data_IF_300497205399
#
_entry.id   IF_300497205399
#
_cell.length_a   1.000
_cell.length_b   1.000
_cell.length_c   1.000
_cell.angle_alpha   90.00
_cell.angle_beta   90.00
_cell.angle_gamma   90.00
#
_symmetry.space_group_name_H-M   'P 1'
#
loop_
_entity.id
_entity.type
_entity.pdbx_description
1 polymer ?
#
# COMPACT_ATOMS: atom_id res chain seq x y z
N UNK A 1 -11.19 -19.36 7.15
CA UNK A 1 -11.71 -20.71 7.21
C UNK A 1 -12.43 -21.28 5.57
N UNK A 2 -13.27 -19.97 5.20
CA UNK A 2 -13.56 -21.17 3.53
C UNK A 2 -12.54 -20.71 2.33
N UNK A 3 -11.14 -20.59 2.71
CA UNK A 3 -10.22 -20.94 1.92
C UNK A 3 -9.18 -21.54 2.27
N UNK A 4 -9.19 -22.14 3.32
CA UNK A 4 -7.84 -23.16 4.31
C UNK A 4 -7.40 -24.14 3.43
N UNK A 5 -7.86 -24.36 2.50
CA UNK A 5 -7.14 -25.51 1.60
C UNK A 5 -7.40 -24.88 -0.12
N UNK A 6 -7.02 -24.22 -0.04
CA UNK A 6 -7.30 -23.50 -1.43
C UNK A 6 -5.59 -22.83 -1.73
N UNK A 7 -5.57 -23.69 -2.44
CA UNK A 7 -3.33 -23.73 -3.11
C UNK A 7 -3.65 -23.16 -4.74
N UNK A 8 -3.56 -22.27 -5.00
CA UNK A 8 -3.31 -21.64 -6.33
C UNK A 8 -2.30 -22.15 -6.72
N UNK A 9 -3.06 -22.64 -8.14
CA UNK A 9 -2.17 -23.84 -9.41
C UNK A 9 -0.77 -22.81 -9.65
N UNK A 10 -1.51 -21.55 -9.77
CA UNK A 10 -0.22 -20.09 -10.42
C UNK A 10 0.35 -19.24 -8.99
N UNK A 11 1.48 -18.97 -9.25
CA UNK A 11 2.05 -17.60 -8.39
C UNK A 11 1.62 -16.20 -8.99
N UNK A 12 1.41 -15.76 -7.99
CA UNK A 12 0.68 -13.91 -8.46
C UNK A 12 1.72 -13.48 -9.51
N UNK A 13 2.02 -13.17 -10.61
CA UNK A 13 2.84 -12.14 -11.38
C UNK A 13 3.66 -11.35 -10.76
N UNK A 14 3.12 -10.48 -9.84
CA UNK A 14 3.98 -9.46 -8.86
C UNK A 14 5.52 -10.92 -8.39
N UNK A 15 4.58 -11.60 -7.45
CA UNK A 15 5.75 -12.31 -7.05
C UNK A 15 6.77 -13.38 -7.53
N UNK A 16 6.29 -13.35 -9.32
CA UNK A 16 7.32 -14.41 -10.22
C UNK A 16 8.13 -12.97 -10.56
N UNK A 17 7.97 -11.74 -10.92
CA UNK A 17 8.55 -10.43 -11.13
C UNK A 17 9.51 -10.17 -10.48
N UNK A 18 9.28 -10.04 -8.91
CA UNK A 18 9.89 -10.07 -7.68
C UNK A 18 11.04 -11.04 -7.87
N UNK A 19 11.40 -12.38 -7.58
CA UNK A 19 11.34 -13.49 -7.62
C UNK A 19 12.74 -13.45 -8.62
N UNK A 20 12.33 -13.41 -10.19
CA UNK A 20 13.17 -13.45 -11.42
C UNK A 20 14.42 -12.04 -11.29
N UNK A 21 13.65 -10.89 -10.08
CA UNK A 21 14.57 -9.72 -9.56
C UNK A 21 15.82 -10.34 -8.76
N UNK A 22 15.53 -11.24 -7.95
CA UNK A 22 16.52 -11.52 -7.03
C UNK A 22 15.88 -11.70 -5.84
N UNK A 23 14.79 -10.64 -5.80
CA UNK A 23 14.46 -10.75 -4.49
C UNK A 23 13.89 -12.04 -3.73
N UNK A 24 13.94 -12.41 -2.32
CA UNK A 24 13.87 -13.31 -1.59
C UNK A 24 12.19 -12.96 -0.41
N UNK A 25 11.15 -13.90 -1.09
CA UNK A 25 9.80 -13.75 -0.34
C UNK A 25 9.78 -14.41 0.98
N UNK A 26 10.02 -13.46 2.43
CA UNK A 26 10.19 -14.23 3.96
C UNK A 26 8.77 -14.55 4.51
N UNK A 27 7.90 -14.06 3.99
CA UNK A 27 6.63 -14.35 4.43
C UNK A 27 5.72 -13.59 4.30
N UNK A 28 4.33 -14.19 4.29
CA UNK A 28 2.70 -13.91 4.22
C UNK A 28 2.14 -12.68 5.06
N UNK A 29 2.16 -11.16 5.16
CA UNK A 29 1.90 -10.46 6.21
C UNK A 29 0.06 -11.13 6.51
N UNK A 30 -0.59 -10.89 7.70
CA UNK A 30 -1.71 -11.14 8.15
C UNK A 30 -2.12 -9.68 7.61
N UNK A 31 -3.66 -9.63 7.00
CA UNK A 31 -4.46 -8.37 6.51
C UNK A 31 -5.87 -8.57 7.12
N UNK A 32 -6.64 -8.15 6.84
CA UNK A 32 -8.11 -7.89 7.20
C UNK A 32 -8.62 -8.44 6.36
N UNK A 33 -9.53 -9.93 6.80
CA UNK A 33 -10.01 -10.68 6.06
C UNK A 33 -10.72 -10.40 4.60
N UNK A 34 -10.50 -10.75 3.45
CA UNK A 34 -10.95 -10.13 2.16
C UNK A 34 -10.80 -8.63 2.00
N UNK A 35 -9.62 -7.97 2.45
CA UNK A 35 -9.65 -6.60 2.46
C UNK A 35 -10.66 -5.89 2.93
N UNK A 36 -12.03 -6.22 3.04
CA UNK A 36 -12.91 -5.62 4.04
C UNK A 36 -12.85 -4.25 4.87
N UNK A 37 -12.09 -4.56 5.58
CA UNK A 37 -11.84 -2.97 6.79
C UNK A 37 -10.73 -2.90 7.00
N UNK A 38 -10.64 -0.47 6.31
CA UNK A 38 -9.78 -0.12 6.58
C UNK A 38 -8.96 0.22 8.33
N UNK A 39 -10.10 0.13 9.28
CA UNK A 39 -10.03 0.75 10.81
C UNK A 39 -9.05 -0.18 10.79
N UNK A 40 -8.65 -1.53 10.79
CA UNK A 40 -7.79 -2.49 11.23
C UNK A 40 -7.59 -3.29 10.61
N UNK A 41 -6.17 -4.63 10.32
CA UNK A 41 -6.28 -5.72 10.20
C UNK A 41 -6.73 -6.97 11.02
N UNK A 42 -7.65 -7.64 10.84
CA UNK A 42 -7.74 -8.77 11.69
C UNK A 42 -8.39 -9.69 10.54
N UNK A 43 -7.43 -10.90 11.03
CA UNK A 43 -8.13 -12.17 10.72
C UNK A 43 -8.34 -13.55 11.94
N UNK A 44 -8.71 -14.46 11.03
CA UNK A 44 -8.50 -15.90 12.14
C UNK A 44 -7.46 -15.98 12.73
N UNK A 45 -5.84 -15.31 12.08
CA UNK A 45 -4.83 -15.10 13.02
C UNK A 45 -4.52 -14.13 13.73
N UNK A 46 -5.27 -13.45 14.02
CA UNK A 46 -5.54 -12.58 15.12
C UNK A 46 -5.36 -11.11 14.55
N UNK A 47 -5.89 -10.12 15.40
CA UNK A 47 -5.26 -8.81 14.89
C UNK A 47 -4.01 -8.08 14.70
N UNK A 48 -3.70 -7.55 13.94
CA UNK A 48 -2.16 -6.56 13.76
C UNK A 48 -2.51 -5.80 14.82
N UNK A 49 -1.42 -5.19 15.28
CA UNK A 49 -1.29 -4.03 16.46
C UNK A 49 -0.46 -2.87 15.67
N UNK A 50 -0.56 -1.96 15.70
CA UNK A 50 0.25 -0.52 15.54
C UNK A 50 1.74 -1.20 15.47
N UNK A 51 2.64 -0.75 15.20
CA UNK A 51 4.72 -1.08 15.16
C UNK A 51 4.97 -0.46 16.37
N UNK A 52 4.59 0.95 17.14
CA UNK A 52 4.88 1.91 17.51
C UNK A 52 4.01 1.99 19.31
N UNK A 53 2.57 1.66 19.01
CA UNK A 53 1.70 1.38 20.38
C UNK A 53 0.81 0.47 20.36
N UNK A 54 0.94 -0.70 20.99
CA UNK A 54 -0.33 -1.23 20.60
C UNK A 54 -1.38 -1.50 21.51
N UNK A 55 -1.63 -0.19 21.80
CA UNK A 55 -2.63 0.21 22.22
C UNK A 55 -3.89 0.77 20.78
N UNK A 56 -3.21 1.04 19.68
CA UNK A 56 -3.22 1.62 18.65
C UNK A 56 -3.63 0.45 17.68
N UNK A 57 -4.47 1.06 16.71
CA UNK A 57 -4.82 -0.05 15.58
C UNK A 57 -3.48 0.44 14.44
N UNK A 58 -3.04 -0.51 13.78
CA UNK A 58 -2.36 -0.86 12.55
C UNK A 58 -2.71 0.19 11.09
N UNK A 59 -4.17 -0.04 11.01
CA UNK A 59 -5.14 0.48 9.96
C UNK A 59 -4.94 -0.80 9.51
N UNK A 60 -5.65 -0.80 8.22
CA UNK A 60 -5.99 -2.16 7.20
C UNK A 60 -6.09 -1.13 5.49
N UNK A 61 -6.42 -2.65 4.88
CA UNK A 61 -6.47 -3.88 5.28
C UNK A 61 -4.91 -4.38 5.41
N UNK A 62 -4.00 -3.85 4.70
CA UNK A 62 -2.50 -4.31 4.78
C UNK A 62 -1.92 -3.53 5.99
N UNK A 63 -2.49 -3.81 7.02
CA UNK A 63 -1.71 -3.55 7.95
C UNK A 63 -0.69 -4.45 8.76
N UNK A 64 -0.71 -5.82 8.36
CA UNK A 64 0.89 -6.66 9.04
C UNK A 64 2.04 -6.43 7.79
N UNK A 65 1.50 -5.76 6.17
CA UNK A 65 2.55 -5.37 5.43
C UNK A 65 3.40 -4.20 5.92
N UNK A 66 2.79 -3.32 6.46
CA UNK A 66 2.96 -1.69 6.80
C UNK A 66 3.90 -2.38 8.56
N UNK A 67 3.13 -2.82 9.26
CA UNK A 67 3.80 -3.20 10.33
C UNK A 67 5.16 -4.36 10.01
N UNK A 68 5.64 -4.75 9.31
CA UNK A 68 6.74 -6.06 8.95
C UNK A 68 7.61 -5.43 8.33
N UNK A 69 7.63 -3.81 7.87
CA UNK A 69 8.32 -3.01 7.29
C UNK A 69 8.95 -1.70 8.18
N UNK A 70 7.96 -1.32 8.99
CA UNK A 70 7.96 -0.63 10.32
C UNK A 70 8.92 -1.37 11.23
N UNK A 71 8.55 -2.35 11.41
CA UNK A 71 9.90 -3.58 12.64
C UNK A 71 11.24 -3.89 12.12
N UNK A 72 11.72 -3.38 10.53
CA UNK A 72 12.61 -3.98 9.78
C UNK A 72 12.30 -5.50 9.90
N UNK A 73 11.51 -6.17 9.38
CA UNK A 73 11.11 -7.66 9.20
C UNK A 73 11.70 -7.70 7.28
N UNK A 74 11.10 -6.92 6.92
CA UNK A 74 11.55 -6.47 5.58
C UNK A 74 11.91 -5.41 5.02
N UNK A 75 12.54 -4.68 4.37
CA UNK A 75 12.88 -3.43 3.50
C UNK A 75 11.65 -2.57 2.99
N UNK A 76 10.93 -3.57 2.52
CA UNK A 76 9.47 -3.60 1.44
C UNK A 76 8.59 -4.32 2.00
N UNK A 77 6.95 -4.20 1.65
CA UNK A 77 6.30 -5.16 1.53
C UNK A 77 5.15 -4.94 0.21
N UNK A 78 4.42 -5.97 -0.16
CA UNK A 78 2.99 -5.17 -0.92
C UNK A 78 1.98 -5.95 -0.57
N UNK A 79 1.08 -4.43 -0.93
CA UNK A 79 -0.60 -4.97 -0.08
C UNK A 79 -1.55 -4.29 -1.24
N UNK A 80 -2.51 -4.52 -1.22
CA UNK A 80 -3.24 -3.92 -2.04
C UNK A 80 -4.26 -3.26 -1.41
N UNK A 81 -4.48 -2.17 -2.53
CA UNK A 81 -5.27 -1.20 -2.29
C UNK A 81 -6.62 -0.75 -2.82
N UNK A 82 -7.91 -0.29 -2.56
CA UNK A 82 -9.22 -0.50 -3.38
C UNK A 82 -9.41 0.99 -2.60
N UNK A 83 -9.70 1.33 -1.44
CA UNK A 83 -9.56 3.09 -1.19
C UNK A 83 -8.58 3.87 -0.63
N UNK A 84 -8.02 2.50 0.48
CA UNK A 84 -6.33 3.03 1.29
C UNK A 84 -6.06 2.44 2.20
N UNK A 85 -6.15 0.59 1.45
CA UNK A 85 -5.70 -0.49 2.15
C UNK A 85 -4.11 -0.39 2.33
N UNK A 86 -2.93 0.08 1.56
CA UNK A 86 -2.04 0.30 1.51
C UNK A 86 -1.35 1.91 2.12
N UNK A 87 -2.45 2.93 1.65
CA UNK A 87 -1.79 4.07 2.13
C UNK A 87 -2.12 4.57 3.89
N UNK A 88 -2.92 4.41 4.11
CA UNK A 88 -3.57 4.40 5.26
C UNK A 88 -2.74 3.53 6.63
N UNK A 89 -2.42 2.17 6.29
CA UNK A 89 -1.83 1.37 7.63
C UNK A 89 -0.12 1.96 7.43
N UNK A 90 0.53 2.44 6.06
CA UNK A 90 1.86 3.15 5.65
C UNK A 90 1.59 4.48 6.55
N UNK A 91 0.90 4.97 6.64
CA UNK A 91 0.85 6.53 7.47
C UNK A 91 0.74 6.29 8.81
N UNK A 92 -0.22 4.91 9.21
CA UNK A 92 -0.33 5.07 10.95
C UNK A 92 1.40 4.10 10.86
N UNK A 93 2.18 3.99 10.04
CA UNK A 93 3.24 3.31 10.45
C UNK A 93 4.11 3.77 9.98
N UNK A 94 4.58 5.46 10.00
CA UNK A 94 5.32 6.21 9.51
C UNK A 94 6.06 5.79 8.26
N UNK A 95 5.33 5.31 6.90
CA UNK A 95 5.95 5.12 6.00
C UNK A 95 5.31 5.48 4.87
N UNK A 96 6.36 5.16 3.50
CA UNK A 96 5.59 5.49 2.51
C UNK A 96 4.93 4.33 2.14
N UNK A 97 3.38 4.84 1.58
CA UNK A 97 2.36 4.08 0.96
C UNK A 97 2.05 4.14 -0.43
N UNK A 98 2.58 3.77 -1.29
CA UNK A 98 2.31 4.18 -3.15
C UNK A 98 1.01 3.15 -3.37
N UNK A 99 0.38 3.59 -3.73
CA UNK A 99 -0.54 3.07 -4.97
C UNK A 99 -0.17 3.96 -5.72
N UNK A 100 -0.15 2.68 -7.31
CA UNK A 100 -0.38 3.23 -8.47
C UNK A 100 -1.73 3.35 -9.24
N UNK A 101 -1.28 4.17 -10.55
CA UNK A 101 -2.58 4.61 -10.96
C UNK A 101 -3.44 2.68 -11.80
N UNK A 102 -3.97 2.76 -11.16
CA UNK A 102 -4.94 1.10 -11.42
C UNK A 102 -4.57 0.84 -13.59
N UNK A 103 -3.49 -0.76 -13.49
CA UNK A 103 -3.18 -1.04 -15.01
C UNK A 103 -1.71 -1.00 -14.84
N UNK A 104 -1.19 -0.39 -13.62
CA UNK A 104 0.39 0.05 -13.94
C UNK A 104 0.99 -1.24 -13.69
N UNK A 105 0.30 -2.11 -12.79
CA UNK A 105 0.76 -3.25 -11.63
C UNK A 105 -0.34 -4.13 -12.17
N UNK A 106 -0.13 -5.39 -12.65
CA UNK A 106 -1.22 -6.43 -12.53
C UNK A 106 -1.91 -6.81 -11.69
N UNK A 107 -2.72 -7.17 -11.79
CA UNK A 107 -3.70 -7.84 -10.36
C UNK A 107 -3.81 -9.59 -11.16
N UNK A 108 -3.26 -10.18 -11.99
CA UNK A 108 -3.16 -11.45 -11.57
C UNK A 108 -2.57 -12.21 -10.48
N UNK A 109 -3.47 -13.67 -9.91
CA UNK A 109 -3.37 -13.75 -8.58
C UNK A 109 -3.24 -13.14 -7.14
N UNK A 110 -3.90 -12.64 -7.91
CA UNK A 110 -5.04 -11.67 -6.65
C UNK A 110 -6.21 -11.54 -6.87
N UNK A 111 -7.12 -12.25 -5.17
CA UNK A 111 -8.02 -11.98 -5.30
C UNK A 111 -8.64 -10.44 -5.11
N UNK A 112 -9.29 -10.26 -6.36
CA UNK A 112 -10.61 -9.10 -6.35
C UNK A 112 -11.20 -9.02 -5.27
N UNK A 113 -11.41 -7.31 -4.83
CA UNK A 113 -12.50 -7.56 -4.02
C UNK A 113 -13.48 -6.09 -4.60
N UNK A 114 -12.70 -4.92 -6.03
CA UNK A 114 -13.86 -3.92 -6.70
C UNK A 114 -12.40 -4.07 -7.86
N UNK A 115 -12.80 -4.82 -8.88
CA UNK A 115 -12.00 -5.41 -10.16
C UNK A 115 -12.28 -3.55 -10.84
N UNK A 116 -12.83 -2.84 -10.21
CA UNK A 116 -12.58 -1.10 -11.31
C UNK A 116 -11.82 -0.27 -10.42
N UNK A 117 -11.11 -1.03 -8.90
CA UNK A 117 -10.76 0.03 -8.09
C UNK A 117 -9.11 -0.72 -7.61
N UNK A 118 -9.35 -2.28 -7.42
CA UNK A 118 -8.11 -3.08 -6.94
C UNK A 118 -7.19 -2.45 -7.62
N UNK A 119 -5.93 -2.11 -6.91
CA UNK A 119 -4.54 -2.03 -7.32
C UNK A 119 -3.54 -2.68 -6.35
N UNK A 120 -2.57 -3.22 -6.64
CA UNK A 120 -1.52 -3.86 -6.19
C UNK A 120 -0.42 -2.17 -5.62
N UNK A 121 -0.01 -2.01 -4.37
CA UNK A 121 0.78 -1.30 -4.08
C UNK A 121 1.77 -1.65 -3.38
N UNK A 122 2.86 -0.71 -2.90
CA UNK A 122 4.30 -1.02 -2.14
C UNK A 122 4.32 0.18 -0.79
N UNK A 123 4.63 -0.58 -0.23
CA UNK A 123 4.97 -0.05 1.16
C UNK A 123 6.68 0.23 1.42
N UNK A 124 7.05 1.15 1.80
CA UNK A 124 8.37 1.03 1.71
C UNK A 124 9.23 2.29 2.41
N UNK A 125 10.49 2.15 3.05
CA UNK A 125 10.92 3.49 3.84
C UNK A 125 11.22 4.76 3.08
N UNK A 126 11.52 4.33 1.79
CA UNK A 126 12.09 5.38 1.22
C UNK A 126 11.29 5.43 -0.16
N UNK A 127 11.31 6.56 -1.48
CA UNK A 127 11.05 6.64 -2.92
C UNK A 127 11.26 5.64 -3.68
N UNK A 128 12.67 5.91 -2.93
CA UNK A 128 13.89 4.52 -4.48
C UNK A 128 13.45 3.40 -4.02
N UNK A 129 13.65 2.50 -2.72
CA UNK A 129 13.08 1.43 -3.11
C UNK A 129 11.48 1.15 -3.73
N UNK A 130 10.56 2.25 -3.99
CA UNK A 130 9.22 2.19 -4.21
C UNK A 130 9.77 2.28 -5.66
N UNK A 131 10.25 3.59 -5.99
CA UNK A 131 10.97 2.87 -7.49
C UNK A 131 11.31 2.16 -8.21
N UNK A 132 12.24 1.66 -7.33
CA UNK A 132 12.41 0.31 -7.69
C UNK A 132 11.76 -1.16 -7.86
N UNK A 133 11.34 -0.94 -6.74
CA UNK A 133 10.38 -2.22 -6.75
C UNK A 133 8.99 -1.81 -8.12
N UNK A 134 8.92 -0.85 -8.04
CA UNK A 134 7.76 -0.72 -9.27
C UNK A 134 8.12 -0.66 -10.79
N UNK A 135 9.26 -0.42 -10.94
CA UNK A 135 9.64 -0.94 -11.96
C UNK A 135 10.05 -2.23 -12.32
N UNK A 136 10.19 -2.98 -11.54
CA UNK A 136 10.65 -4.35 -11.51
C UNK A 136 8.97 -4.99 -12.07
N UNK A 137 7.84 -4.58 -11.23
CA UNK A 137 6.93 -5.06 -11.20
C UNK A 137 5.68 -4.80 -12.14
N UNK A 138 5.65 -3.08 -12.56
CA UNK A 138 4.42 -2.70 -13.92
C UNK A 138 5.17 -3.40 -14.95
N UNK A 139 4.28 -3.15 -15.85
CA UNK A 139 3.89 -3.08 -17.36
C UNK A 139 2.46 -4.28 -17.46
N UNK A 140 2.69 -4.55 -18.77
CA UNK A 140 1.51 -5.22 -19.73
C UNK A 140 1.39 -6.68 -19.67
N UNK A 141 0.45 -7.16 -18.73
CA UNK A 141 -0.02 -8.63 -18.48
C UNK A 141 -1.33 -8.94 -19.50
N UNK A 142 -1.03 -9.95 -20.38
CA UNK A 142 -2.84 -10.70 -20.81
C UNK A 142 -3.19 -11.06 -20.54
N UNK A 143 -3.23 -11.49 -19.01
CA UNK A 143 -4.40 -11.92 -18.10
C UNK A 143 -5.36 -11.01 -17.57
N UNK A 144 -4.67 -9.56 -17.58
CA UNK A 144 -5.42 -8.53 -16.67
C UNK A 144 -5.10 -7.33 -17.98
N UNK A 145 -6.75 -6.79 -18.18
CA UNK A 145 -6.83 -6.19 -20.08
C UNK A 145 -6.63 -4.72 -18.85
N UNK A 146 -6.68 -4.47 -17.77
CA UNK A 146 -6.73 -3.50 -17.36
C UNK A 146 -4.89 -2.58 -17.76
N UNK A 147 -4.08 -3.39 -17.93
CA UNK A 147 -2.66 -3.60 -17.43
C UNK A 147 -1.91 -2.33 -19.08
N UNK A 148 -1.25 -2.06 -18.87
CA UNK A 148 -0.28 -1.12 -19.45
C UNK A 148 1.28 -1.02 -19.52
N UNK A 149 1.51 -0.74 -20.74
CA UNK A 149 3.22 -0.20 -20.62
C UNK A 149 3.34 1.06 -20.10
N UNK A 150 4.55 1.26 -19.40
CA UNK A 150 4.97 2.77 -19.05
C UNK A 150 6.63 2.73 -19.02
N UNK A 151 7.11 4.32 -19.13
CA UNK A 151 8.65 4.52 -19.45
C UNK A 151 8.77 4.05 -17.64
N UNK A 152 10.06 3.60 -17.87
CA UNK A 152 10.94 3.72 -16.30
C UNK A 152 10.54 4.88 -15.55
N UNK A 153 10.31 4.55 -14.31
CA UNK A 153 10.31 5.41 -13.58
C UNK A 153 11.44 6.21 -13.10
N UNK A 154 11.74 7.40 -12.27
CA UNK A 154 12.79 7.73 -12.09
C UNK A 154 12.52 9.10 -11.18
N UNK A 155 13.78 9.30 -10.08
CA UNK A 155 13.35 10.33 -9.38
C UNK A 155 14.13 11.46 -10.34
N UNK A 156 12.99 12.80 -10.46
CA UNK A 156 13.65 13.64 -10.93
C UNK A 156 13.85 14.94 -10.04
N UNK A 157 14.82 15.81 -10.15
CA UNK A 157 15.00 17.33 -9.89
C UNK A 157 13.87 17.89 -10.02
N UNK A 158 13.19 18.32 -9.11
CA UNK A 158 11.65 19.25 -9.51
C UNK A 158 12.18 20.77 -8.81
N UNK A 159 12.32 21.74 -9.84
CA UNK A 159 12.37 23.32 -8.92
C UNK A 159 10.94 23.75 -8.49
N UNK A 160 10.66 23.49 -7.42
CA UNK A 160 9.40 23.97 -6.49
C UNK A 160 9.24 25.26 -6.82
N UNK A 161 10.01 26.18 -7.53
CA UNK A 161 9.21 28.04 -7.67
C UNK A 161 8.47 27.77 -8.81
N UNK A 162 8.54 26.42 -9.59
CA UNK A 162 7.72 26.17 -10.73
C UNK A 162 6.48 25.11 -10.74
N UNK A 163 5.76 25.05 -9.06
CA UNK A 163 4.83 24.42 -9.12
C UNK A 163 3.88 25.37 -8.25
N UNK A 164 2.56 25.10 -8.69
CA UNK A 164 1.27 25.09 -8.01
C UNK A 164 0.98 24.30 -7.08
N UNK A 165 0.74 24.07 -5.72
CA UNK A 165 0.18 23.40 -5.09
C UNK A 165 -1.03 23.96 -5.30
N UNK A 166 -2.10 23.13 -5.22
CA UNK A 166 -3.85 22.76 -4.61
C UNK A 166 -3.86 22.26 -3.17
N UNK A 167 -4.49 22.93 -2.09
CA UNK A 167 -5.18 22.43 -0.76
C UNK A 167 -6.42 22.71 -0.61
N UNK A 168 -6.89 21.46 -0.75
CA UNK A 168 -8.66 21.59 -0.01
C UNK A 168 -8.34 22.25 1.33
N UNK A 169 -9.39 23.36 1.23
CA UNK A 169 -9.57 23.76 2.94
C UNK A 169 -10.49 22.90 3.66
N UNK A 170 -11.50 21.85 2.93
CA UNK A 170 -12.09 20.84 3.63
C UNK A 170 -11.06 19.73 3.84
N UNK A 171 -10.13 19.49 3.33
CA UNK A 171 -8.81 19.08 4.49
C UNK A 171 -8.17 19.53 5.33
N UNK A 172 -8.12 20.58 5.22
CA UNK A 172 -7.09 21.30 6.04
C UNK A 172 -7.67 21.41 7.70
N UNK A 173 -9.41 21.89 7.35
CA UNK A 173 -10.05 22.40 8.19
C UNK A 173 -11.41 21.09 8.96
N UNK A 174 -11.02 20.08 8.27
CA UNK A 174 -11.55 18.46 8.63
C UNK A 174 -13.09 18.84 8.67
N UNK A 175 -14.21 17.97 8.84
CA UNK A 175 -15.32 17.74 8.87
C UNK A 175 -16.07 17.97 9.79
N UNK A 176 -15.54 17.84 11.18
CA UNK A 176 -15.75 18.05 12.38
C UNK A 176 -15.44 19.09 13.01
N UNK A 177 -15.79 19.36 14.34
CA UNK A 177 -15.36 20.62 15.48
C UNK A 177 -14.18 20.16 15.94
N UNK A 178 -14.19 19.16 16.18
CA UNK A 178 -12.96 18.35 17.00
C UNK A 178 -12.11 17.85 16.41
N UNK A 179 -11.94 17.84 14.96
CA UNK A 179 -10.60 17.69 14.52
C UNK A 179 -9.74 19.02 13.89
N UNK A 180 -10.77 19.73 13.67
CA UNK A 180 -10.28 21.24 13.83
C UNK A 180 -8.99 21.77 14.72
N UNK A 181 -9.60 21.00 16.40
CA UNK A 181 -8.54 21.43 17.20
C UNK A 181 -6.96 21.15 17.29
N UNK A 182 -7.06 19.50 16.59
CA UNK A 182 -5.56 18.69 16.72
C UNK A 182 -4.90 19.19 15.36
N UNK A 183 -5.98 19.64 14.12
CA UNK A 183 -5.03 19.63 13.01
C UNK A 183 -4.70 21.47 12.81
N UNK A 184 -4.92 21.94 13.27
CA UNK A 184 -4.44 23.54 13.85
C UNK A 184 -3.15 23.29 14.30
N UNK A 185 -2.82 22.53 15.55
CA UNK A 185 -1.31 22.61 14.93
C UNK A 185 -0.36 21.77 14.71
N UNK A 186 -1.12 21.11 13.97
CA UNK A 186 0.03 20.48 12.71
C UNK A 186 0.24 21.21 11.39
N UNK A 187 -0.53 22.30 11.56
CA UNK A 187 -0.79 23.12 10.40
C UNK A 187 0.05 24.33 10.25
N UNK A 188 0.05 24.93 11.61
CA UNK A 188 1.26 25.40 12.15
C UNK A 188 2.66 25.73 11.89
N UNK A 189 3.03 24.30 11.95
CA UNK A 189 4.29 23.64 11.72
C UNK A 189 4.76 23.66 10.04
N UNK A 190 3.98 23.25 9.09
CA UNK A 190 4.04 23.26 7.67
C UNK A 190 3.96 24.36 7.05
#
# INVERSE_FOLDING_TARGET
>A
KALTDNYPNEEALISQKLKEAGAIIIAKANMSKFAFYASSSSSDYGTVKNAYNLAYSSYGSSGGSAVSVALNFAPIAIGTDTNASVRLPAQAASLIGYRPTLGLISRTGIIPYDPERDTPGIIGKTIEDIITITNIIKGKDENDDKTYDSETLKISEINLQNITLGISETFLNGSNENILSENKETNEEV
#
